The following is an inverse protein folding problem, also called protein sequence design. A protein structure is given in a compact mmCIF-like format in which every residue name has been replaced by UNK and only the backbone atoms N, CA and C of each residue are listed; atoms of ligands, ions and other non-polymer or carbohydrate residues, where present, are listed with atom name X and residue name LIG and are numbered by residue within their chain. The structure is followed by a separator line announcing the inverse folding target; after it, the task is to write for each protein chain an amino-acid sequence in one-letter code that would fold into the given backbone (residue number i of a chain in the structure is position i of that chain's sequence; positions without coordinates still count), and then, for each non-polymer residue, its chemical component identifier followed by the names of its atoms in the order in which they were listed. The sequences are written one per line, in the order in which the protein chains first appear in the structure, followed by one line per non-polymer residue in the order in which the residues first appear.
data_IF_181750970949
#
_entry.id   IF_181750970949
#
_cell.length_a   1.000
_cell.length_b   1.000
_cell.length_c   1.000
_cell.angle_alpha   90.00
_cell.angle_beta   90.00
_cell.angle_gamma   90.00
#
_symmetry.space_group_name_H-M   'P 1'
#
loop_
_entity.id
_entity.type
_entity.pdbx_description
1 polymer ?
#
# COMPACT_ATOMS: atom_id res chain seq x y z
N UNK A 1 29.13 -3.48 15.16
CA UNK A 1 28.11 -4.39 14.72
C UNK A 1 26.78 -3.73 15.16
N UNK A 2 25.76 -2.64 14.17
CA UNK A 2 24.67 -1.50 14.20
C UNK A 2 23.37 -2.36 14.25
N UNK A 3 23.00 -2.57 15.27
CA UNK A 3 21.72 -2.62 15.90
C UNK A 3 20.41 -2.67 15.05
N UNK A 4 20.22 -1.77 13.59
CA UNK A 4 19.74 -1.50 12.73
C UNK A 4 19.60 -2.60 11.29
N UNK A 5 21.09 -2.75 11.35
CA UNK A 5 21.50 -3.85 10.32
C UNK A 5 20.25 -5.21 11.10
N UNK A 6 21.16 -5.47 12.22
CA UNK A 6 20.00 -7.06 12.84
C UNK A 6 18.65 -7.18 12.26
N UNK A 7 18.06 -5.62 12.42
CA UNK A 7 16.42 -5.79 12.53
C UNK A 7 16.13 -5.94 10.97
N UNK A 8 16.82 -4.75 10.53
CA UNK A 8 16.75 -5.28 8.46
C UNK A 8 16.83 -5.99 7.62
N UNK A 9 18.04 -6.79 7.96
CA UNK A 9 18.92 -7.47 7.42
C UNK A 9 17.57 -9.04 6.65
N UNK A 10 16.65 -9.65 7.77
CA UNK A 10 15.74 -10.68 7.01
C UNK A 10 14.92 -10.20 6.47
N UNK A 11 14.61 -8.51 6.56
CA UNK A 11 13.43 -7.87 5.21
C UNK A 11 13.93 -7.80 4.35
N UNK A 12 15.60 -7.73 4.29
CA UNK A 12 15.85 -7.50 2.31
C UNK A 12 16.40 -8.62 1.72
N UNK A 13 16.32 -9.45 2.26
CA UNK A 13 16.56 -11.10 1.81
C UNK A 13 16.13 -11.11 0.33
N UNK A 14 16.37 -11.91 -0.70
CA UNK A 14 16.72 -11.65 -2.34
C UNK A 14 15.83 -10.36 -2.76
N UNK A 15 16.30 -9.41 -2.38
CA UNK A 15 15.95 -8.27 -2.61
C UNK A 15 16.43 -7.80 -3.64
N UNK A 16 17.76 -7.97 -3.60
CA UNK A 16 18.89 -7.42 -4.70
C UNK A 16 19.06 -8.74 -5.91
N UNK A 17 19.06 -9.60 -5.44
CA UNK A 17 19.24 -10.73 -6.38
C UNK A 17 17.75 -11.18 -7.40
N UNK A 18 16.26 -10.50 -6.59
CA UNK A 18 15.48 -10.69 -7.39
C UNK A 18 15.15 -9.58 -8.61
N UNK A 19 15.41 -8.54 -8.06
CA UNK A 19 15.62 -7.23 -9.06
C UNK A 19 16.58 -6.90 -9.78
N UNK A 20 17.92 -7.60 -9.88
CA UNK A 20 19.27 -8.12 -10.87
C UNK A 20 18.32 -9.05 -11.79
N UNK A 21 17.95 -9.81 -11.85
CA UNK A 21 16.99 -10.90 -12.44
C UNK A 21 15.69 -10.57 -13.48
N UNK A 22 15.05 -9.53 -12.70
CA UNK A 22 14.25 -8.73 -13.08
C UNK A 22 14.69 -7.59 -14.41
N UNK A 23 15.46 -6.98 -13.86
CA UNK A 23 16.11 -6.32 -14.69
C UNK A 23 16.98 -6.81 -16.14
N UNK A 24 17.30 -7.89 -16.12
CA UNK A 24 18.05 -8.97 -17.29
C UNK A 24 16.24 -9.52 -17.92
N UNK A 25 15.27 -10.08 -17.39
CA UNK A 25 14.67 -11.01 -18.50
C UNK A 25 13.42 -10.33 -18.13
N UNK A 26 12.76 -9.52 -17.13
CA UNK A 26 11.17 -8.79 -17.20
C UNK A 26 11.10 -7.56 -17.82
N UNK A 27 11.92 -6.81 -17.39
CA UNK A 27 11.97 -5.05 -17.54
C UNK A 27 12.75 -4.67 -18.41
N UNK A 28 13.34 -5.35 -19.20
CA UNK A 28 14.31 -4.76 -20.19
C UNK A 28 13.58 -4.77 -21.50
N UNK A 29 14.35 -4.44 -21.80
CA UNK A 29 13.70 -3.90 -23.95
C UNK A 29 13.24 -5.14 -24.61
N UNK A 30 12.15 -5.30 -25.13
CA UNK A 30 11.44 -6.19 -25.52
C UNK A 30 11.41 -7.46 -24.57
N UNK A 31 11.29 -7.54 -22.82
CA UNK A 31 11.20 -8.17 -22.18
C UNK A 31 9.31 -8.45 -21.86
N UNK A 32 9.38 -9.30 -20.55
CA UNK A 32 8.11 -9.71 -20.44
C UNK A 32 7.22 -8.69 -20.51
N UNK A 33 7.39 -7.78 -19.67
CA UNK A 33 6.34 -6.50 -19.23
C UNK A 33 6.21 -5.72 -20.43
N UNK A 34 6.93 -5.62 -21.36
CA UNK A 34 6.83 -4.82 -22.45
C UNK A 34 5.66 -5.72 -23.66
N UNK A 35 5.73 -6.98 -23.77
CA UNK A 35 4.94 -7.59 -24.43
C UNK A 35 3.96 -8.21 -24.07
N UNK A 36 3.23 -7.99 -22.74
CA UNK A 36 2.31 -8.58 -22.26
C UNK A 36 1.51 -7.45 -21.70
N UNK A 37 1.78 -6.18 -21.42
CA UNK A 37 1.21 -5.07 -21.14
C UNK A 37 1.00 -3.71 -22.11
N UNK A 38 -0.24 -3.54 -22.37
CA UNK A 38 -0.71 -2.04 -23.41
C UNK A 38 0.55 -1.50 -23.29
N UNK A 39 1.07 -0.59 -22.65
CA UNK A 39 2.00 0.19 -22.93
C UNK A 39 3.63 0.07 -24.09
N UNK A 40 3.58 -1.48 -23.78
CA UNK A 40 4.26 -1.66 -24.12
C UNK A 40 5.60 -1.05 -24.06
N UNK A 41 6.76 -0.83 -24.90
CA UNK A 41 8.06 0.22 -24.81
C UNK A 41 8.12 1.68 -23.67
N UNK A 42 6.88 1.84 -23.48
CA UNK A 42 6.53 2.73 -22.05
C UNK A 42 6.42 2.89 -21.19
N UNK A 43 6.74 1.05 -20.71
CA UNK A 43 5.76 1.06 -19.73
C UNK A 43 6.66 1.27 -18.62
N UNK A 44 8.09 1.46 -18.94
CA UNK A 44 8.99 1.52 -17.52
C UNK A 44 8.83 3.43 -17.33
N UNK A 45 8.52 3.91 -18.73
CA UNK A 45 8.63 5.25 -18.58
C UNK A 45 7.47 6.06 -18.03
N UNK A 46 6.62 5.51 -18.04
CA UNK A 46 5.71 5.35 -16.97
C UNK A 46 5.47 5.54 -15.46
N UNK A 47 6.53 4.21 -15.47
CA UNK A 47 6.97 3.68 -13.80
C UNK A 47 7.44 4.94 -13.41
N UNK A 48 8.39 5.92 -13.81
CA UNK A 48 9.18 6.50 -13.88
C UNK A 48 8.92 7.71 -13.51
N UNK A 49 7.85 8.28 -14.11
CA UNK A 49 7.12 9.62 -13.81
C UNK A 49 5.92 9.53 -12.64
N UNK A 50 5.47 8.18 -12.67
CA UNK A 50 4.64 7.69 -11.35
C UNK A 50 5.44 7.93 -10.35
N UNK A 51 6.80 7.49 -10.56
CA UNK A 51 7.60 7.78 -9.25
C UNK A 51 7.98 9.10 -9.05
N UNK A 52 8.10 9.89 -9.96
CA UNK A 52 8.23 11.04 -9.57
C UNK A 52 7.61 12.06 -9.16
N UNK A 53 6.24 11.69 -10.13
CA UNK A 53 5.04 13.06 -9.09
C UNK A 53 4.01 12.33 -8.14
N UNK A 54 4.07 11.05 -7.90
CA UNK A 54 2.94 10.51 -6.67
C UNK A 54 3.47 10.07 -5.53
N UNK A 55 5.09 9.03 -5.85
CA UNK A 55 5.60 8.50 -5.25
C UNK A 55 6.05 9.47 -3.65
N UNK A 56 5.46 9.26 -2.88
CA UNK A 56 5.98 9.68 -1.21
C UNK A 56 6.13 8.77 -0.06
N UNK A 57 7.54 8.98 0.74
CA UNK A 57 7.81 7.84 1.66
C UNK A 57 6.72 7.59 2.77
N UNK A 58 5.78 8.81 3.09
CA UNK A 58 5.00 9.08 4.22
C UNK A 58 4.37 8.48 3.86
N UNK A 59 3.69 8.39 2.53
CA UNK A 59 2.35 7.90 2.01
C UNK A 59 2.57 6.47 1.79
N UNK A 60 3.77 5.61 2.05
CA UNK A 60 3.32 4.19 2.20
C UNK A 60 3.23 3.32 3.41
N UNK A 61 3.03 4.18 4.62
CA UNK A 61 2.25 3.99 5.45
C UNK A 61 1.04 3.75 5.15
N UNK A 62 0.41 2.28 5.29
CA UNK A 62 -0.97 1.97 5.17
C UNK A 62 -2.25 2.86 6.37
N UNK A 63 -1.72 3.38 7.43
CA UNK A 63 -2.34 4.53 8.17
C UNK A 63 -2.92 5.87 7.88
N UNK A 64 -1.19 6.38 6.91
CA UNK A 64 -1.64 7.87 6.14
C UNK A 64 -2.51 7.11 4.87
N UNK A 65 -2.26 6.70 4.24
CA UNK A 65 -3.26 6.41 3.06
C UNK A 65 -4.30 6.11 3.63
N UNK A 66 -5.19 5.32 4.19
CA UNK A 66 -6.38 5.11 4.96
C UNK A 66 -7.49 6.33 5.23
N UNK A 67 -6.29 6.44 6.03
CA UNK A 67 -7.21 8.00 7.08
C UNK A 67 -8.30 9.18 5.78
N UNK A 68 -7.24 9.60 4.87
CA UNK A 68 -8.13 10.51 4.20
C UNK A 68 -9.19 9.19 3.46
N UNK A 69 -9.01 8.41 3.01
CA UNK A 69 -10.18 7.67 2.64
C UNK A 69 -11.09 7.87 3.43
N UNK A 70 -11.22 6.73 4.88
CA UNK A 70 -11.73 6.97 6.06
C UNK A 70 -12.56 8.21 6.29
N UNK A 71 -11.83 9.23 6.15
CA UNK A 71 -12.10 10.67 6.66
C UNK A 71 -13.40 11.19 5.70
N UNK A 72 -12.83 10.84 4.25
CA UNK A 72 -13.77 11.42 3.25
C UNK A 72 -15.45 10.08 3.29
N UNK A 73 -15.07 9.27 3.77
CA UNK A 73 -15.90 8.30 3.80
C UNK A 73 -17.02 8.23 4.69
N UNK A 74 -16.21 9.06 5.97
CA UNK A 74 -17.19 9.27 7.15
C UNK A 74 -17.68 10.76 7.00
N UNK A 75 -17.15 11.60 6.33
CA UNK A 75 -18.07 12.92 5.37
C UNK A 75 -18.92 13.18 4.88
N UNK A 76 -18.99 12.13 3.95
CA UNK A 76 -20.08 11.43 2.99
C UNK A 76 -20.50 10.95 4.19
N UNK A 77 -21.04 9.67 4.85
CA UNK A 77 -21.79 8.96 5.53
C UNK A 77 -22.50 10.23 6.34
N UNK A 78 -22.27 11.30 6.96
CA UNK A 78 -23.02 12.13 7.81
C UNK A 78 -23.83 12.77 7.06
N UNK A 79 -23.32 13.28 5.81
CA UNK A 79 -23.92 13.77 5.00
C UNK A 79 -25.25 13.18 4.18
N UNK A 80 -25.03 11.68 4.21
CA UNK A 80 -25.72 10.65 3.71
C UNK A 80 -26.61 10.36 4.98
N UNK A 81 -26.42 10.39 5.80
CA UNK A 81 -27.46 10.01 6.80
C UNK A 81 -28.42 11.81 7.76
N UNK A 82 -27.77 12.56 6.95
CA UNK A 82 -28.88 13.56 7.15
C UNK A 82 -29.55 14.23 6.13
N UNK A 83 -29.94 12.83 5.07
CA UNK A 83 -30.60 13.11 3.92
C UNK A 83 -31.76 11.98 3.98
N UNK A 84 -33.00 12.67 4.08
CA UNK A 84 -34.15 11.16 4.40
C UNK A 84 -34.17 10.64 3.23
N UNK A 85 -34.05 10.52 2.01
CA UNK A 85 -33.95 9.91 0.43
C UNK A 85 -34.03 8.97 0.33
N UNK A 86 -34.51 8.14 0.21
CA UNK A 86 -34.52 6.36 0.16
C UNK A 86 -33.64 6.10 -0.81
N UNK A 87 -33.40 6.58 -2.30
CA UNK A 87 -32.26 6.68 -2.81
C UNK A 87 -30.80 6.33 -2.71
N UNK A 88 -30.34 6.95 -1.00
CA UNK A 88 -29.14 6.28 -0.64
C UNK A 88 -29.38 5.28 0.40
N UNK A 89 -30.16 4.58 0.90
CA UNK A 89 -30.31 3.20 1.36
C UNK A 89 -29.41 2.24 0.50
N UNK A 90 -29.77 2.31 -0.41
CA UNK A 90 -28.24 1.10 -1.34
C UNK A 90 -26.92 1.77 -1.11
N UNK A 91 -26.45 3.06 -0.85
CA UNK A 91 -25.32 3.15 -0.67
C UNK A 91 -24.94 3.29 0.58
N UNK A 92 -25.94 3.17 1.29
CA UNK A 92 -25.50 2.93 3.13
C UNK A 92 -25.22 1.27 3.07
N UNK A 93 -26.37 0.23 2.63
CA UNK A 93 -26.21 -0.83 2.71
C UNK A 93 -25.08 -1.44 2.11
N UNK A 94 -24.43 -0.51 0.55
CA UNK A 94 -23.30 -1.05 0.09
C UNK A 94 -21.42 -0.65 1.01
N UNK A 95 -21.91 0.62 1.75
CA UNK A 95 -21.18 1.06 2.84
C UNK A 95 -20.88 0.42 4.04
N UNK A 96 -21.97 -0.48 4.63
CA UNK A 96 -22.03 -0.97 5.37
C UNK A 96 -21.11 -2.27 5.44
N UNK A 97 -21.26 -3.12 3.75
CA UNK A 97 -20.33 -3.69 3.68
C UNK A 97 -18.53 -3.95 3.21
N UNK A 98 -18.62 -2.25 2.98
CA UNK A 98 -17.20 -1.59 2.42
C UNK A 98 -16.71 -1.44 3.76
N UNK A 99 -16.89 -1.69 5.16
CA UNK A 99 -16.14 -1.38 6.60
C UNK A 99 -15.07 -2.88 6.60
N UNK A 100 -15.43 -3.97 5.50
CA UNK A 100 -14.96 -5.29 5.71
C UNK A 100 -13.81 -5.76 4.43
N UNK A 101 -13.13 -4.73 3.91
CA UNK A 101 -12.29 -5.53 2.93
C UNK A 101 -11.31 -6.58 3.60
N UNK A 102 -11.46 -7.79 3.26
CA UNK A 102 -10.56 -8.88 4.42
C UNK A 102 -8.98 -8.28 4.35
N UNK A 103 -8.36 -7.59 3.12
CA UNK A 103 -7.48 -7.24 2.97
C UNK A 103 -7.50 -6.18 3.64
N UNK A 104 -8.03 -5.23 3.94
CA UNK A 104 -7.23 -3.81 4.66
C UNK A 104 -7.47 -4.46 5.81
N UNK A 105 -8.63 -5.04 6.73
CA UNK A 105 -8.47 -5.82 7.73
C UNK A 105 -6.90 -6.10 8.27
N UNK A 106 -6.84 -7.52 7.37
CA UNK A 106 -5.85 -8.41 7.79
C UNK A 106 -4.02 -7.08 7.50
N UNK A 107 -4.35 -6.55 6.62
CA UNK A 107 -3.17 -5.30 6.62
C UNK A 107 -3.24 -4.37 7.92
N UNK A 108 -3.95 -3.89 8.30
CA UNK A 108 -4.15 -3.44 9.90
C UNK A 108 -3.65 -3.88 10.57
N UNK A 109 -4.17 -5.16 11.02
CA UNK A 109 -4.15 -5.76 12.38
C UNK A 109 -2.22 -6.63 12.48
N UNK A 110 -1.85 -6.76 10.76
CA UNK A 110 -0.59 -6.71 10.24
C UNK A 110 0.63 -5.92 10.74
N UNK A 111 0.05 -4.79 10.42
CA UNK A 111 0.72 -2.79 10.64
C UNK A 111 1.17 -2.86 12.29
N UNK A 112 -0.56 -3.14 13.15
CA UNK A 112 -0.14 -2.77 14.67
C UNK A 112 0.57 -3.87 15.35
N UNK A 113 0.67 -5.09 14.94
CA UNK A 113 1.69 -5.88 15.20
C UNK A 113 2.91 -6.06 14.95
N UNK A 114 3.47 -4.86 13.97
CA UNK A 114 4.85 -4.96 13.36
C UNK A 114 5.10 -4.20 14.39
N UNK A 115 4.63 -2.49 14.12
CA UNK A 115 4.73 -1.10 15.05
C UNK A 115 5.02 -1.86 16.69
N UNK A 116 4.25 -2.88 17.27
CA UNK A 116 4.36 -3.14 18.82
C UNK A 116 5.68 -4.00 18.76
N UNK A 117 6.13 -4.95 17.67
CA UNK A 117 6.88 -5.60 17.81
C UNK A 117 7.95 -4.60 18.12
N UNK A 118 8.75 -3.61 16.94
CA UNK A 118 9.66 -3.13 16.76
C UNK A 118 10.11 -1.91 17.93
N UNK A 119 8.59 -1.74 18.78
CA UNK A 119 8.48 -0.46 19.80
C UNK A 119 9.10 -1.75 21.12
N UNK A 120 8.87 -3.00 20.96
CA UNK A 120 9.54 -3.42 21.83
C UNK A 120 10.62 -4.22 21.64
N UNK A 121 10.95 -4.35 21.02
CA UNK A 121 12.45 -5.02 20.33
C UNK A 121 13.54 -3.66 20.53
N UNK A 122 13.06 -2.39 20.38
CA UNK A 122 13.50 -1.23 20.66
C UNK A 122 13.39 -0.99 22.16
N UNK A 123 13.14 -1.39 22.93
CA UNK A 123 12.95 -1.42 24.13
C UNK A 123 14.01 -2.50 24.89
N UNK A 124 14.62 -3.56 24.47
CA UNK A 124 15.48 -4.55 24.74
C UNK A 124 16.94 -4.50 24.00
N UNK A 125 17.37 -3.45 23.28
CA UNK A 125 18.26 -3.24 23.16
C UNK A 125 19.18 -2.01 23.47
N UNK A 126 18.53 -1.30 24.42
CA UNK A 126 18.64 0.13 25.11
C UNK A 126 18.53 -1.13 26.44
#
# INVERSE_FOLDING_TARGET
MHPAYKLLHPHLRYTVEINDLAREALINANGIIEKAFSPGKYSIELCSAAYDQLWQFDLQEFFQTSLPLLEQKCQRNIQTMQSKDPRFLLEAIWFKGCIFYPLSQQKFDMSKTLKLWVVKKKMMII
#
